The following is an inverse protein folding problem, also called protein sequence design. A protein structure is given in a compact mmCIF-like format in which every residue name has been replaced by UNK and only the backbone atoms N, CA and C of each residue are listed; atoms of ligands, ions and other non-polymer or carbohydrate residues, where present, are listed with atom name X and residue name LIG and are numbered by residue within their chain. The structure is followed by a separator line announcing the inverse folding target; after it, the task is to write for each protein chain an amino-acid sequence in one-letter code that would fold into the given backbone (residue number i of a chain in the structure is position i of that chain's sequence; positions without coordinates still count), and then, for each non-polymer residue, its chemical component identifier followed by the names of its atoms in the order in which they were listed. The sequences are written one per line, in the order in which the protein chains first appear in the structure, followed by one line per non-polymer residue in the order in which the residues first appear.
data_IF_735288649032
#
_entry.id   IF_735288649032
#
_cell.length_a   1.000
_cell.length_b   1.000
_cell.length_c   1.000
_cell.angle_alpha   90.00
_cell.angle_beta   90.00
_cell.angle_gamma   90.00
#
_symmetry.space_group_name_H-M   'P 1'
#
loop_
_entity.id
_entity.type
_entity.pdbx_description
1 polymer ?
#
# COMPACT_ATOMS: atom_id res chain seq x y z
N UNK A 1 -35.25 -9.18 -35.32
CA UNK A 1 -35.59 -9.13 -33.72
C UNK A 1 -34.54 -9.44 -32.87
N UNK A 2 -33.54 -8.24 -32.31
CA UNK A 2 -32.70 -8.03 -31.39
C UNK A 2 -33.14 -8.11 -30.29
N UNK A 3 -33.47 -8.85 -29.00
CA UNK A 3 -33.16 -8.23 -27.84
C UNK A 3 -32.44 -7.46 -27.05
N UNK A 4 -32.74 -6.60 -26.52
CA UNK A 4 -32.18 -6.01 -25.43
C UNK A 4 -31.24 -6.43 -24.26
N UNK A 5 -30.02 -6.78 -24.13
CA UNK A 5 -29.46 -7.18 -22.90
C UNK A 5 -29.69 -6.05 -21.50
N UNK A 6 -29.86 -7.35 -20.82
CA UNK A 6 -30.10 -6.85 -19.18
C UNK A 6 -29.10 -6.15 -18.32
N UNK A 7 -28.84 -4.63 -18.06
CA UNK A 7 -27.60 -4.61 -17.87
C UNK A 7 -27.21 -5.36 -16.23
N UNK A 8 -26.33 -5.99 -16.34
CA UNK A 8 -25.78 -6.58 -14.60
C UNK A 8 -25.74 -5.45 -13.54
N UNK A 9 -25.77 -5.37 -12.33
CA UNK A 9 -25.68 -4.90 -10.92
C UNK A 9 -23.97 -4.49 -11.11
N UNK A 10 -23.82 -3.34 -11.16
CA UNK A 10 -22.71 -2.86 -10.86
C UNK A 10 -22.33 -2.63 -9.62
N UNK A 11 -21.05 -3.70 -9.02
CA UNK A 11 -21.35 -3.77 -7.31
C UNK A 11 -19.96 -2.09 -7.36
N UNK A 12 -20.93 -1.38 -6.72
CA UNK A 12 -20.51 0.10 -6.62
C UNK A 12 -20.27 -0.02 -5.04
N UNK A 13 -19.28 0.38 -4.59
CA UNK A 13 -18.68 0.07 -2.97
C UNK A 13 -18.95 1.78 -2.59
N UNK A 14 -18.91 2.80 -3.44
CA UNK A 14 -19.29 4.34 -3.16
C UNK A 14 -20.41 4.49 -2.04
N UNK A 15 -21.28 3.87 -1.64
CA UNK A 15 -22.03 4.07 -0.71
C UNK A 15 -21.34 3.52 0.58
N UNK A 16 -20.75 2.65 0.92
CA UNK A 16 -19.62 2.31 2.26
C UNK A 16 -18.77 3.53 2.07
N UNK A 17 -18.75 4.65 1.68
CA UNK A 17 -17.85 5.90 1.75
C UNK A 17 -19.17 7.21 2.02
N UNK A 18 -20.21 6.91 1.70
CA UNK A 18 -21.24 8.06 1.29
C UNK A 18 -21.64 8.36 2.63
N UNK A 19 -21.39 7.86 3.60
CA UNK A 19 -22.06 7.91 5.05
C UNK A 19 -21.37 8.71 6.35
N UNK A 20 -21.55 9.64 6.59
CA UNK A 20 -21.23 9.70 7.90
C UNK A 20 -19.71 10.32 8.16
N UNK A 21 -19.09 10.78 7.34
CA UNK A 21 -18.37 12.07 7.79
C UNK A 21 -18.24 13.53 8.03
N UNK A 22 -18.86 13.72 9.52
CA UNK A 22 -19.00 15.09 9.84
C UNK A 22 -18.16 15.90 8.93
N UNK A 23 -18.30 17.29 8.38
CA UNK A 23 -17.49 17.98 7.90
C UNK A 23 -16.09 18.51 8.57
N UNK A 24 -16.33 18.70 10.00
CA UNK A 24 -15.52 18.90 11.17
C UNK A 24 -14.46 18.20 11.24
N UNK A 25 -14.68 16.33 10.82
CA UNK A 25 -13.61 15.54 10.95
C UNK A 25 -12.64 15.66 9.92
N UNK A 26 -13.10 16.46 8.48
CA UNK A 26 -11.34 16.08 7.52
C UNK A 26 -9.99 17.18 8.20
N UNK A 27 -10.37 17.96 9.27
CA UNK A 27 -9.45 18.59 9.95
C UNK A 27 -9.08 18.55 11.03
N UNK A 28 -9.37 17.14 11.66
CA UNK A 28 -9.25 16.50 12.90
C UNK A 28 -7.70 16.19 12.63
N UNK A 29 -6.86 16.26 14.00
CA UNK A 29 -5.55 16.05 13.95
C UNK A 29 -5.55 14.22 13.46
N UNK A 30 -4.19 14.21 12.40
CA UNK A 30 -4.31 12.40 12.32
C UNK A 30 -3.52 12.47 13.06
N UNK A 31 -3.51 11.51 14.51
CA UNK A 31 -2.71 11.13 15.28
C UNK A 31 -2.60 9.63 15.28
N UNK A 32 -1.67 9.06 15.77
CA UNK A 32 -1.27 7.89 15.50
C UNK A 32 -2.52 6.43 16.38
N UNK A 33 -2.94 7.15 17.19
CA UNK A 33 -3.95 6.76 18.54
C UNK A 33 -5.24 6.66 17.81
N UNK A 34 -5.38 7.84 17.30
CA UNK A 34 -6.79 7.58 16.94
C UNK A 34 -6.82 7.14 14.80
N UNK A 35 -5.47 6.78 14.69
CA UNK A 35 -5.57 5.37 13.54
C UNK A 35 -5.60 4.40 14.27
N UNK A 36 -5.25 4.06 15.22
CA UNK A 36 -5.45 2.79 15.94
C UNK A 36 -6.65 2.58 16.37
N UNK A 37 -7.56 3.70 16.99
CA UNK A 37 -9.31 3.59 17.15
C UNK A 37 -9.99 3.14 16.65
N UNK A 38 -9.50 3.48 15.02
CA UNK A 38 -10.11 3.26 13.91
C UNK A 38 -10.13 2.02 13.28
N UNK A 39 -8.98 1.63 13.30
CA UNK A 39 -8.81 0.45 12.91
C UNK A 39 -9.00 -1.16 14.31
N UNK A 40 -9.38 -0.46 15.10
CA UNK A 40 -9.86 -1.59 16.25
C UNK A 40 -11.75 -1.49 16.26
N UNK A 41 -12.50 -0.83 15.61
CA UNK A 41 -13.33 -0.22 15.38
C UNK A 41 -13.85 -1.18 14.22
N UNK A 42 -13.44 -0.62 13.32
CA UNK A 42 -13.18 -1.55 11.86
C UNK A 42 -13.11 -2.98 11.80
N UNK A 43 -12.23 -3.55 12.54
CA UNK A 43 -12.08 -4.62 12.87
C UNK A 43 -13.25 -5.14 13.97
N UNK A 44 -13.84 -4.78 15.15
CA UNK A 44 -15.10 -4.97 15.71
C UNK A 44 -16.49 -5.12 14.71
N UNK A 45 -16.22 -4.39 13.70
CA UNK A 45 -17.56 -5.02 13.15
C UNK A 45 -17.41 -5.29 11.92
N UNK A 46 -16.42 -6.50 12.31
CA UNK A 46 -16.24 -7.49 11.07
C UNK A 46 -15.27 -7.21 9.64
N UNK A 47 -14.95 -6.05 9.64
CA UNK A 47 -14.54 -5.37 8.07
C UNK A 47 -12.75 -6.05 8.23
N UNK A 48 -12.13 -6.49 7.62
CA UNK A 48 -11.25 -7.18 7.09
C UNK A 48 -10.16 -6.63 6.60
N UNK A 49 -8.85 -6.11 6.81
CA UNK A 49 -7.84 -5.29 5.68
C UNK A 49 -7.08 -6.38 5.05
N UNK A 50 -7.30 -5.94 3.32
CA UNK A 50 -5.50 -6.61 2.97
C UNK A 50 -4.87 -5.75 2.66
N UNK A 51 -3.27 -6.32 2.49
CA UNK A 51 -2.55 -5.60 1.98
C UNK A 51 -2.30 -6.26 0.62
N UNK A 52 -2.31 -5.25 -0.48
CA UNK A 52 -2.45 -5.29 -2.24
C UNK A 52 -0.81 -5.10 -1.95
N UNK A 53 0.27 -4.69 -1.38
CA UNK A 53 1.15 -3.98 -1.38
C UNK A 53 1.48 -2.65 -0.98
N UNK A 54 2.74 -1.97 -1.16
CA UNK A 54 3.24 -0.73 -0.37
C UNK A 54 3.81 0.09 -1.61
N UNK A 55 2.45 1.14 -1.87
CA UNK A 55 3.11 2.24 -2.65
C UNK A 55 3.82 3.03 -1.76
N UNK A 56 4.92 3.24 -2.29
CA UNK A 56 5.93 4.49 -1.71
C UNK A 56 5.19 5.34 -1.96
N UNK A 57 4.51 6.57 -1.21
CA UNK A 57 4.50 8.11 -1.88
C UNK A 57 5.12 9.14 -1.02
N UNK A 58 5.80 9.81 -1.36
CA UNK A 58 6.84 10.44 -0.76
C UNK A 58 8.11 10.18 0.28
N UNK A 59 8.72 9.49 -0.46
CA UNK A 59 10.12 8.77 0.34
C UNK A 59 11.26 9.36 -0.79
N UNK A 60 11.98 9.96 -1.02
CA UNK A 60 13.18 10.05 -1.51
C UNK A 60 13.78 8.89 -1.46
N UNK A 61 13.83 7.54 -2.53
CA UNK A 61 14.51 6.29 -2.27
C UNK A 61 16.14 6.22 -2.47
N UNK A 62 16.45 6.42 -1.09
CA UNK A 62 17.82 6.34 -0.87
C UNK A 62 18.60 4.67 -1.19
N UNK A 63 18.90 5.12 -2.37
CA UNK A 63 19.37 4.07 -3.40
C UNK A 63 19.85 3.43 -2.41
N UNK A 64 19.53 2.04 -2.67
CA UNK A 64 20.40 0.79 -1.52
C UNK A 64 21.95 0.53 -2.05
N UNK A 65 23.01 0.52 -0.64
CA UNK A 65 23.80 0.37 -1.16
C UNK A 65 24.29 -0.86 -2.01
N UNK A 66 25.02 -0.44 -3.12
CA UNK A 66 25.18 -1.53 -4.12
C UNK A 66 26.02 -2.88 -3.24
N UNK A 67 25.27 -3.83 -3.26
CA UNK A 67 25.67 -5.32 -3.00
C UNK A 67 27.20 -5.33 -2.67
N UNK A 68 27.60 -5.92 -1.48
CA UNK A 68 29.28 -5.66 -1.28
C UNK A 68 29.78 -6.79 -2.47
N UNK A 69 30.53 -6.28 -2.61
CA UNK A 69 31.26 -6.56 -4.01
C UNK A 69 31.81 -7.69 -3.37
N UNK A 70 31.62 -8.96 -3.41
CA UNK A 70 32.19 -10.07 -3.12
C UNK A 70 34.02 -10.00 -3.93
N UNK A 71 34.93 -10.34 -2.99
CA UNK A 71 36.29 -9.68 -3.86
C UNK A 71 36.37 -10.45 -4.83
N UNK A 72 36.53 -10.75 -5.91
CA UNK A 72 37.11 -11.31 -6.97
C UNK A 72 38.24 -11.32 -6.95
N UNK A 73 39.18 -12.42 -6.14
CA UNK A 73 40.41 -12.96 -6.34
C UNK A 73 41.02 -12.25 -7.44
N UNK A 74 42.43 -11.27 -7.27
CA UNK A 74 42.94 -11.01 -8.19
C UNK A 74 43.58 -12.18 -9.39
N UNK A 75 43.99 -12.12 -9.98
CA UNK A 75 44.93 -13.18 -11.02
C UNK A 75 45.99 -12.88 -10.79
N UNK A 76 46.65 -13.91 -9.96
CA UNK A 76 48.34 -14.19 -9.42
C UNK A 76 49.21 -13.89 -10.81
N UNK A 77 49.43 -12.94 -10.88
CA UNK A 77 51.30 -13.04 -12.11
C UNK A 77 51.73 -14.28 -11.21
N UNK A 78 51.90 -15.27 -12.53
CA UNK A 78 52.74 -15.96 -12.42
C UNK A 78 54.00 -15.16 -13.07
N UNK A 79 55.12 -14.98 -11.82
CA UNK A 79 56.44 -14.72 -12.67
C UNK A 79 56.69 -15.71 -13.41
N UNK A 80 57.16 -15.45 -14.32
CA UNK A 80 57.95 -16.03 -15.31
C UNK A 80 59.16 -16.23 -15.39
N UNK A 81 59.97 -16.43 -15.17
CA UNK A 81 61.11 -17.71 -15.00
C UNK A 81 62.09 -16.29 -14.62
#
# INVERSE_FOLDING_TARGET
MSTPKSPTPQSDTRHLFAGGRKPNERGASLTSDRIADDLATFRKSGGKIEVLGNTRTLTKIDVPPAAPATPVPAPKKRRAG
#
